data_IF_080307604599
#
_entry.id   IF_080307604599
#
_cell.length_a   1.000
_cell.length_b   1.000
_cell.length_c   1.000
_cell.angle_alpha   90.00
_cell.angle_beta   90.00
_cell.angle_gamma   90.00
#
_symmetry.space_group_name_H-M   'P 1'
#
loop_
_entity.id
_entity.type
_entity.pdbx_description
1 polymer ?
#
# COMPACT_ATOMS: atom_id res chain seq x y z
N UNK A 1 0.10 16.31 3.08
CA UNK A 1 0.34 15.17 2.22
C UNK A 1 1.67 14.47 3.32
N UNK A 2 1.57 13.17 3.25
CA UNK A 2 2.63 12.22 3.72
C UNK A 2 3.70 11.69 2.46
N UNK A 3 4.94 11.51 2.48
CA UNK A 3 5.95 10.90 1.95
C UNK A 3 6.26 9.48 2.68
N UNK A 4 6.25 8.07 2.24
CA UNK A 4 6.94 7.13 2.68
C UNK A 4 7.48 6.22 1.63
N UNK A 5 8.68 6.22 1.90
CA UNK A 5 9.45 4.74 0.70
C UNK A 5 9.32 5.53 -0.85
N UNK A 6 8.91 6.67 -0.79
CA UNK A 6 9.10 6.93 -2.08
C UNK A 6 7.53 6.75 -2.72
N UNK A 7 6.97 6.78 -2.03
CA UNK A 7 4.86 7.22 -2.50
C UNK A 7 4.31 7.69 -1.53
N UNK A 8 4.18 8.82 -2.17
CA UNK A 8 2.97 9.85 -1.62
C UNK A 8 1.56 9.30 -1.63
N UNK A 9 1.04 9.94 -0.35
CA UNK A 9 0.22 9.45 0.66
C UNK A 9 -0.25 10.84 0.53
N UNK A 10 -2.26 10.90 -0.60
CA UNK A 10 -3.08 12.08 -0.42
C UNK A 10 -3.81 11.94 0.60
N UNK A 11 -4.18 12.51 1.58
CA UNK A 11 -5.33 12.17 2.71
C UNK A 11 -6.45 13.45 2.08
N UNK A 12 -7.67 12.50 2.18
CA UNK A 12 -8.94 13.38 1.37
C UNK A 12 -9.73 12.89 2.47
N UNK A 13 -10.34 13.83 3.55
CA UNK A 13 -11.69 13.88 3.83
C UNK A 13 -12.85 13.80 3.50
N UNK A 14 -14.11 12.97 3.26
CA UNK A 14 -15.04 13.28 2.94
C UNK A 14 -16.53 13.40 4.04
N UNK A 15 -17.47 13.53 3.67
CA UNK A 15 -18.21 14.15 5.11
C UNK A 15 -18.63 12.67 5.99
N UNK A 16 -18.21 11.47 5.69
CA UNK A 16 -18.18 10.33 6.28
C UNK A 16 -16.97 9.23 6.60
N UNK A 17 -16.06 9.65 6.21
CA UNK A 17 -14.96 8.64 5.38
C UNK A 17 -13.57 9.62 5.38
N UNK A 18 -12.72 8.85 5.37
CA UNK A 18 -11.52 9.39 5.00
C UNK A 18 -10.93 8.25 3.34
N UNK A 19 -10.43 9.22 2.44
CA UNK A 19 -9.97 8.28 1.16
C UNK A 19 -8.17 8.23 1.17
N UNK A 20 -7.60 7.84 1.30
CA UNK A 20 -6.38 8.09 0.81
C UNK A 20 -5.78 7.31 -0.46
N UNK A 21 -5.00 8.18 -1.48
CA UNK A 21 -4.66 7.89 -2.38
C UNK A 21 -3.04 7.49 -2.39
N UNK A 22 -2.93 6.52 -2.94
CA UNK A 22 -1.29 6.30 -2.75
C UNK A 22 -0.49 6.43 -3.75
N UNK A 23 0.13 7.75 -3.85
CA UNK A 23 0.90 7.47 -5.74
C UNK A 23 2.31 7.43 -5.62
N UNK A 24 2.43 6.29 -6.41
CA UNK A 24 3.93 6.04 -6.78
C UNK A 24 4.22 6.65 -8.64
N UNK A 25 5.63 7.19 -8.55
CA UNK A 25 5.86 7.89 -10.38
C UNK A 25 5.70 6.29 -10.56
N UNK A 26 4.99 6.43 -12.48
CA UNK A 26 4.65 5.32 -13.29
C UNK A 26 3.72 4.32 -12.56
N UNK A 27 3.04 4.13 -11.54
CA UNK A 27 2.02 3.80 -10.90
C UNK A 27 0.50 3.83 -10.81
N UNK A 28 -0.49 3.22 -11.03
CA UNK A 28 -1.60 3.23 -10.91
C UNK A 28 -2.30 3.26 -9.10
N UNK A 29 -2.34 4.26 -8.88
CA UNK A 29 -2.79 4.67 -7.60
C UNK A 29 -3.64 3.95 -6.46
N UNK A 30 -3.29 2.70 -6.06
CA UNK A 30 -4.73 2.39 -4.64
C UNK A 30 -5.10 3.29 -3.81
N UNK A 31 -6.60 3.26 -4.02
CA UNK A 31 -7.37 3.98 -3.04
C UNK A 31 -7.88 3.39 -1.83
N UNK A 32 -7.55 3.69 -0.24
CA UNK A 32 -7.90 2.93 1.05
C UNK A 32 -9.06 4.02 1.39
N UNK A 33 -10.09 3.08 1.95
CA UNK A 33 -11.21 3.86 2.85
C UNK A 33 -10.94 3.64 4.29
N UNK A 34 -10.67 4.18 4.66
CA UNK A 34 -10.92 4.65 6.22
C UNK A 34 -11.74 5.31 7.06
N UNK A 35 -12.69 5.16 8.15
CA UNK A 35 -13.59 5.65 8.72
C UNK A 35 -12.90 7.07 9.80
N UNK A 36 -11.07 6.65 10.28
CA UNK A 36 -10.49 7.43 11.04
C UNK A 36 -9.03 7.58 10.24
N UNK A 37 -8.45 8.95 10.39
CA UNK A 37 -7.13 9.04 9.80
C UNK A 37 -6.20 8.39 9.85
N UNK A 38 -6.06 8.23 11.58
CA UNK A 38 -5.24 7.14 12.05
C UNK A 38 -4.89 5.85 11.50
N UNK A 39 -6.29 5.54 11.49
CA UNK A 39 -6.10 3.97 10.57
C UNK A 39 -6.13 4.10 9.14
N UNK A 40 -6.28 5.34 8.35
CA UNK A 40 -5.88 5.38 7.00
C UNK A 40 -4.60 5.01 6.68
N UNK A 41 -3.69 6.17 8.00
CA UNK A 41 -2.50 5.68 7.52
C UNK A 41 -1.64 4.99 8.18
N UNK A 42 -2.11 3.70 8.49
CA UNK A 42 -1.77 2.43 9.25
C UNK A 42 -2.17 1.57 8.15
N UNK A 43 -3.74 1.73 7.50
CA UNK A 43 -3.60 0.83 6.16
C UNK A 43 -2.62 1.16 5.16
N UNK A 44 -2.34 2.70 4.82
CA UNK A 44 -1.81 2.80 3.56
C UNK A 44 0.12 2.54 3.90
N UNK A 45 0.29 2.68 5.01
CA UNK A 45 1.59 2.11 5.36
C UNK A 45 1.81 1.07 5.34
N UNK A 46 1.08 -0.01 5.99
CA UNK A 46 0.96 -1.34 5.88
C UNK A 46 0.69 -2.21 4.21
N UNK A 47 0.11 -0.93 3.06
CA UNK A 47 0.08 -1.35 2.14
C UNK A 47 1.52 -1.30 1.37
N UNK A 48 2.50 -0.38 1.16
CA UNK A 48 3.44 0.41 1.08
C UNK A 48 4.42 -1.22 1.47
N UNK A 49 4.53 -0.88 2.57
CA UNK A 49 5.53 -2.04 3.53
C UNK A 49 5.14 -3.56 2.27
N UNK A 50 4.10 -3.89 2.48
CA UNK A 50 3.59 -5.43 1.68
C UNK A 50 4.53 -5.39 0.30
N UNK A 51 4.17 -4.02 -0.41
CA UNK A 51 4.87 -3.58 -1.77
C UNK A 51 6.60 -3.95 -1.84
N UNK A 52 7.08 -3.38 -0.82
CA UNK A 52 8.17 -2.98 -0.14
C UNK A 52 8.94 -4.04 -0.02
N UNK A 53 8.42 -5.04 0.74
CA UNK A 53 8.81 -6.42 1.53
C UNK A 53 8.72 -7.59 0.48
N UNK A 54 7.88 -7.15 -0.58
CA UNK A 54 7.45 -8.41 -1.89
C UNK A 54 9.01 -8.11 -2.16
N UNK A 55 10.01 -8.99 -2.35
CA UNK A 55 11.27 -9.07 -2.86
C UNK A 55 10.44 -8.76 -4.32
N UNK A 56 11.09 -8.58 -5.44
CA UNK A 56 10.96 -9.31 -6.66
C UNK A 56 11.26 -10.72 -6.54
N UNK A 57 11.15 -11.55 -5.64
CA UNK A 57 11.21 -13.06 -5.52
C UNK A 57 11.42 -13.41 -7.44
N UNK A 58 12.24 -13.40 -8.12
CA UNK A 58 12.12 -14.15 -9.03
C UNK A 58 11.60 -16.10 -8.88
N UNK A 59 10.83 -15.65 -9.99
CA UNK A 59 9.75 -16.93 -9.89
C UNK A 59 11.25 -18.52 -9.63
N UNK A 60 12.07 -18.42 -8.65
CA UNK A 60 13.30 -19.12 -9.21
C UNK A 60 13.67 -19.98 -7.03
N UNK A 61 12.72 -19.42 -6.55
CA UNK A 61 13.41 -19.21 -5.27
C UNK A 61 12.05 -20.32 -4.23
N UNK A 62 10.82 -20.45 -4.30
CA UNK A 62 10.34 -21.22 -3.70
C UNK A 62 10.04 -22.50 -4.90
N UNK A 63 11.21 -23.21 -3.58
CA UNK A 63 10.95 -24.89 -3.47
C UNK A 63 9.73 -25.10 -3.84
N UNK A 64 8.81 -25.79 -4.91
CA UNK A 64 7.75 -26.43 -5.04
C UNK A 64 7.39 -27.82 -3.66
N UNK A 65 7.87 -27.71 -2.59
CA UNK A 65 7.11 -28.10 -1.70
C UNK A 65 5.94 -28.53 -1.47
N UNK A 66 4.83 -28.67 -2.35
CA UNK A 66 3.70 -29.41 -3.07
C UNK A 66 3.63 -29.90 -4.68
N UNK A 67 4.77 -30.72 -4.23
CA UNK A 67 4.40 -31.89 -5.54
C UNK A 67 3.68 -32.83 -4.75
N UNK A 68 2.30 -32.83 -5.53
CA UNK A 68 1.30 -33.66 -5.34
C UNK A 68 0.30 -33.95 -6.71
#
# INVERSE_FOLDING_TARGET
MLEHHGYQIRLRRTQVDWIGFITRRGQRPPVILASVQKALIAKAQAWIEERSRLPALPCRQFPLEGCA
#
